data_IF_420390389874
#
_entry.id   IF_420390389874
#
_cell.length_a   1.000
_cell.length_b   1.000
_cell.length_c   1.000
_cell.angle_alpha   90.00
_cell.angle_beta   90.00
_cell.angle_gamma   90.00
#
_symmetry.space_group_name_H-M   'P 1'
#
loop_
_entity.id
_entity.type
_entity.pdbx_description
1 polymer ?
#
# COMPACT_ATOMS: atom_id res chain seq x y z
N UNK A 1 10.56 16.44 -9.84
CA UNK A 1 9.77 15.42 -9.73
C UNK A 1 9.68 14.70 -8.84
N UNK A 2 8.48 14.17 -8.11
CA UNK A 2 9.05 13.24 -6.66
C UNK A 2 8.57 11.90 -7.01
N UNK A 3 9.66 10.69 -6.42
CA UNK A 3 9.27 9.49 -7.08
C UNK A 3 8.36 9.06 -6.05
N UNK A 4 7.13 7.97 -6.38
CA UNK A 4 6.21 7.74 -5.46
C UNK A 4 6.30 5.87 -5.37
N UNK A 5 7.27 5.69 -4.50
CA UNK A 5 7.70 3.83 -4.49
C UNK A 5 6.50 3.43 -3.26
N UNK A 6 6.29 2.41 -3.80
CA UNK A 6 5.12 1.70 -2.99
C UNK A 6 4.25 0.36 -3.76
N UNK A 7 3.66 -0.50 -3.14
CA UNK A 7 3.18 -1.37 -3.67
C UNK A 7 1.75 -1.47 -4.65
N UNK A 8 1.33 -2.55 -4.83
CA UNK A 8 -0.18 -2.26 -5.90
C UNK A 8 -0.89 -1.12 -5.64
N UNK A 9 -1.13 -0.18 -4.41
CA UNK A 9 -2.07 0.66 -4.37
C UNK A 9 -1.39 1.91 -4.84
N UNK A 10 -0.03 2.18 -4.92
CA UNK A 10 0.62 3.16 -5.25
C UNK A 10 0.65 2.63 -7.31
N UNK A 11 1.19 1.48 -7.34
CA UNK A 11 0.31 1.57 -8.71
C UNK A 11 -0.66 1.70 -9.03
N UNK A 12 -1.79 1.59 -8.72
CA UNK A 12 -3.16 1.60 -9.21
C UNK A 12 -3.47 0.54 -9.84
N UNK A 13 -3.39 -1.03 -9.35
CA UNK A 13 -3.66 -2.27 -10.23
C UNK A 13 -3.40 -3.52 -9.19
N UNK A 14 -4.91 -3.63 -8.96
CA UNK A 14 -6.34 -3.03 -9.23
C UNK A 14 -6.29 -1.74 -8.87
N UNK A 15 -7.88 -1.47 -9.23
CA UNK A 15 -8.72 -0.28 -8.42
C UNK A 15 -7.47 1.02 -9.44
N UNK A 16 -7.25 1.96 -8.54
CA UNK A 16 -6.92 3.40 -9.02
C UNK A 16 -5.65 4.20 -8.33
N UNK A 17 -4.45 4.67 -8.45
CA UNK A 17 -3.53 5.04 -8.36
C UNK A 17 -3.98 6.47 -7.62
N UNK A 18 -3.88 6.55 -6.29
CA UNK A 18 -3.90 8.51 -5.72
C UNK A 18 -3.63 9.15 -6.71
N UNK A 19 -2.02 8.71 -7.40
CA UNK A 19 -1.59 9.66 -8.37
C UNK A 19 -2.08 10.19 -9.40
N UNK A 20 -3.21 9.52 -10.14
CA UNK A 20 -4.31 10.25 -10.93
C UNK A 20 -4.98 11.13 -10.14
N UNK A 21 -5.05 11.47 -9.53
CA UNK A 21 -5.71 12.71 -8.23
C UNK A 21 -4.49 13.81 -8.01
N UNK A 22 -3.32 13.79 -8.19
CA UNK A 22 -2.35 15.07 -8.17
C UNK A 22 -1.73 15.77 -9.74
N UNK A 23 -1.06 16.70 -9.33
CA UNK A 23 -0.82 17.56 -10.54
C UNK A 23 0.26 16.60 -11.21
N UNK A 24 -0.31 16.55 -12.89
CA UNK A 24 0.71 15.93 -13.26
C UNK A 24 2.18 16.69 -14.36
N UNK A 25 2.99 15.46 -13.88
CA UNK A 25 4.12 15.69 -13.84
C UNK A 25 4.98 15.69 -13.14
N UNK A 26 4.09 15.98 -11.89
CA UNK A 26 4.80 16.55 -10.44
C UNK A 26 5.64 14.97 -9.84
N UNK A 27 4.69 14.17 -10.01
CA UNK A 27 5.20 12.80 -9.14
C UNK A 27 5.29 11.57 -10.50
N UNK A 28 5.80 11.25 -9.88
CA UNK A 28 6.30 9.83 -10.71
C UNK A 28 5.60 8.38 -9.99
N UNK A 29 5.37 7.53 -10.65
CA UNK A 29 4.68 6.46 -10.15
C UNK A 29 5.89 5.00 -10.66
N UNK A 30 6.35 4.77 -9.19
CA UNK A 30 7.52 3.70 -8.79
C UNK A 30 6.86 2.34 -8.62
N UNK A 31 5.39 2.61 -8.30
CA UNK A 31 4.06 1.06 -7.68
C UNK A 31 4.75 -0.34 -8.75
N UNK A 32 4.79 -1.07 -7.37
CA UNK A 32 5.25 -2.69 -7.92
C UNK A 32 4.10 -3.79 -7.07
N UNK A 33 3.26 -4.11 -8.10
CA UNK A 33 2.55 -5.15 -7.21
C UNK A 33 2.95 -6.65 -6.78
N UNK A 34 2.32 -6.79 -4.62
CA UNK A 34 3.11 -7.49 -4.38
C UNK A 34 3.90 -7.42 -4.11
N UNK A 35 5.02 -5.94 -3.69
CA UNK A 35 6.17 -6.01 -3.68
C UNK A 35 6.10 -5.84 -1.56
N UNK A 36 6.58 -6.21 -0.78
CA UNK A 36 6.83 -5.99 0.43
C UNK A 36 7.83 -5.04 1.36
N UNK A 37 7.74 -4.56 2.16
CA UNK A 37 8.84 -3.99 2.78
C UNK A 37 10.29 -4.23 2.21
N UNK A 38 10.78 -5.03 2.38
CA UNK A 38 11.75 -6.14 2.32
C UNK A 38 12.05 -6.16 0.75
N UNK A 39 11.21 -5.92 0.30
CA UNK A 39 11.06 -6.20 -2.11
C UNK A 39 11.27 -4.62 -2.23
N UNK A 40 11.43 -3.61 -1.23
CA UNK A 40 11.71 -2.12 -1.85
C UNK A 40 12.69 -1.59 -1.91
N UNK A 41 13.27 -2.29 -0.89
CA UNK A 41 15.08 -1.63 -0.50
C UNK A 41 15.73 -1.50 -1.80
N UNK A 42 16.08 -2.95 -2.49
CA UNK A 42 16.61 -2.71 -3.75
C UNK A 42 16.38 -2.10 -4.73
N UNK A 43 15.28 -1.72 -4.66
CA UNK A 43 14.98 -0.63 -5.80
C UNK A 43 15.01 0.75 -5.16
N UNK A 44 14.81 0.86 -5.07
CA UNK A 44 14.30 1.81 -3.70
C UNK A 44 16.34 2.59 -4.28
N UNK A 45 17.33 1.74 -3.41
CA UNK A 45 18.61 1.89 -3.25
C UNK A 45 19.17 2.48 -4.95
N UNK A 46 18.74 1.08 -5.63
CA UNK A 46 18.98 1.51 -7.30
C UNK A 46 18.80 3.25 -7.47
N UNK A 47 17.52 3.41 -7.31
CA UNK A 47 17.16 4.70 -7.59
C UNK A 47 17.69 6.11 -7.16
N UNK A 48 18.25 5.59 -5.37
CA UNK A 48 18.38 6.78 -5.04
C UNK A 48 20.44 6.96 -5.74
N UNK A 49 20.58 5.86 -5.60
CA UNK A 49 22.52 5.37 -6.29
C UNK A 49 22.53 6.16 -7.67
N UNK A 50 21.73 5.95 -8.96
CA UNK A 50 21.73 5.97 -10.30
C UNK A 50 21.00 7.62 -10.85
N UNK A 51 19.99 7.95 -9.73
CA UNK A 51 18.76 9.23 -10.16
C UNK A 51 19.35 10.15 -9.53
N UNK A 52 18.46 11.40 -10.31
CA UNK A 52 18.87 12.89 -9.75
C UNK A 52 17.41 13.28 -8.82
N UNK A 53 16.83 12.34 -8.26
CA UNK A 53 15.46 12.75 -7.28
C UNK A 53 16.03 12.91 -6.16
N UNK A 54 15.16 14.01 -5.43
CA UNK A 54 15.85 14.54 -4.38
C UNK A 54 14.20 14.52 -3.63
N UNK A 55 13.10 14.62 -3.92
CA UNK A 55 11.84 13.95 -3.11
C UNK A 55 11.48 12.81 -3.00
N UNK A 56 10.97 11.69 -2.20
CA UNK A 56 10.87 10.72 -1.95
C UNK A 56 9.19 10.33 -1.56
N UNK A 57 8.34 10.18 -2.32
CA UNK A 57 7.08 9.29 -1.08
C UNK A 57 7.20 7.77 -1.09
N UNK A 58 6.92 7.24 -0.05
CA UNK A 58 6.52 5.60 0.36
C UNK A 58 5.84 5.66 1.03
N UNK A 59 5.01 4.45 0.22
CA UNK A 59 3.56 3.65 0.35
C UNK A 59 3.77 2.19 0.52
N UNK A 60 4.51 1.87 1.54
CA UNK A 60 5.24 0.04 1.74
C UNK A 60 4.36 -0.63 3.06
N UNK A 61 4.30 -1.77 3.03
CA UNK A 61 4.34 -2.29 4.25
C UNK A 61 2.50 -3.35 4.21
N UNK A 62 1.44 -3.24 3.25
CA UNK A 62 0.65 -3.77 2.65
C UNK A 62 0.30 -4.96 2.36
N UNK A 63 1.76 -5.58 1.74
CA UNK A 63 1.65 -6.66 1.38
C UNK A 63 2.12 -8.04 2.65
N UNK A 64 3.13 -7.12 3.35
CA UNK A 64 3.80 -7.94 4.72
C UNK A 64 2.44 -8.30 5.72
N UNK A 65 1.60 -7.76 6.12
CA UNK A 65 -0.03 -8.54 6.18
C UNK A 65 -0.71 -9.48 5.28
N UNK A 66 -0.97 -8.60 4.00
CA UNK A 66 -2.08 -8.91 3.04
C UNK A 66 -1.30 -10.61 2.64
N UNK A 67 -0.02 -10.50 2.31
CA UNK A 67 0.01 -12.15 1.53
C UNK A 67 0.52 -13.26 2.71
N UNK A 68 0.67 -13.06 4.46
CA UNK A 68 0.81 -14.30 5.09
C UNK A 68 -0.83 -14.69 4.99
N UNK A 69 -1.60 -13.65 4.97
CA UNK A 69 -3.39 -13.91 5.06
C UNK A 69 -3.81 -14.35 3.67
N UNK A 70 -3.24 -14.24 2.89
CA UNK A 70 -3.63 -14.77 1.23
C UNK A 70 -3.24 -16.30 1.51
N UNK A 71 -1.77 -16.10 1.92
CA UNK A 71 -1.31 -17.91 1.79
C UNK A 71 -2.17 -18.84 2.62
N UNK A 72 -2.87 -18.02 3.86
CA UNK A 72 -3.65 -19.56 4.77
C UNK A 72 -5.04 -19.32 4.47
N UNK A 73 -5.47 -18.38 3.49
CA UNK A 73 -7.04 -18.09 3.01
C UNK A 73 -7.55 -19.11 1.98
N UNK A 74 -6.62 -19.79 1.44
CA UNK A 74 -6.67 -20.80 0.18
C UNK A 74 -5.88 -21.55 -0.43
N UNK A 75 -5.74 -22.94 -1.11
CA UNK A 75 -5.01 -23.67 -1.45
C UNK A 75 -4.82 -22.83 -2.87
N UNK A 76 -5.43 -21.96 -3.45
CA UNK A 76 -5.24 -21.41 -5.00
C UNK A 76 -3.85 -20.42 -4.82
N UNK A 77 -4.22 -19.17 -3.37
CA UNK A 77 -3.47 -18.59 -3.30
C UNK A 77 -2.06 -19.36 -2.41
N UNK A 78 -1.86 -20.03 -1.95
CA UNK A 78 -0.70 -20.80 -1.25
C UNK A 78 0.11 -21.37 -2.72
N UNK A 79 -0.49 -21.85 -3.56
CA UNK A 79 0.05 -22.36 -4.68
C UNK A 79 0.34 -21.04 -5.24
N UNK A 80 0.07 -20.44 -5.75
CA UNK A 80 0.26 -18.94 -6.55
C UNK A 80 1.31 -18.30 -5.82
N UNK A 81 1.55 -18.26 -4.77
CA UNK A 81 2.48 -17.30 -3.39
C UNK A 81 3.64 -18.51 -3.46
N UNK A 82 3.55 -20.03 -3.67
CA UNK A 82 5.19 -20.62 -3.74
C UNK A 82 5.08 -20.54 -4.90
N UNK A 83 4.31 -20.37 -6.41
CA UNK A 83 5.07 -20.68 -7.82
C UNK A 83 6.03 -18.65 -7.65
N UNK A 84 5.42 -17.80 -7.13
CA UNK A 84 5.99 -16.39 -6.77
C UNK A 84 6.87 -16.39 -5.80
N UNK A 85 7.68 -17.16 -5.32
CA UNK A 85 8.35 -17.26 -4.24
C UNK A 85 9.45 -18.03 -5.00
N UNK A 86 9.33 -19.39 -5.41
CA UNK A 86 9.76 -19.35 -6.68
C UNK A 86 10.98 -19.14 -7.77
N UNK A 87 10.26 -18.17 -7.83
CA UNK A 87 10.57 -17.53 -9.17
C UNK A 87 11.51 -15.89 -9.07
N UNK A 88 10.72 -14.82 -7.74
CA UNK A 88 11.03 -13.47 -7.20
C UNK A 88 11.71 -14.06 -5.76
N UNK A 89 13.02 -14.48 -5.90
CA UNK A 89 13.59 -14.32 -4.63
C UNK A 89 13.91 -13.39 -3.88
N UNK A 90 13.31 -11.70 -4.14
CA UNK A 90 14.20 -11.09 -3.26
C UNK A 90 12.80 -10.08 -3.37
N UNK A 91 11.58 -10.31 -3.52
CA UNK A 91 11.06 -9.02 -3.86
C UNK A 91 9.20 -9.54 -2.93
N UNK A 92 8.82 -10.26 -2.44
CA UNK A 92 7.68 -10.66 -1.74
C UNK A 92 7.75 -11.37 -0.71
N UNK A 93 8.99 -11.16 0.11
CA UNK A 93 9.28 -11.82 1.73
C UNK A 93 8.34 -10.99 2.54
N UNK A 94 7.23 -11.07 3.10
CA UNK A 94 6.28 -10.65 4.30
C UNK A 94 7.07 -10.63 5.48
N UNK A 95 7.14 -9.28 6.09
CA UNK A 95 7.96 -9.39 7.53
C UNK A 95 7.09 -10.16 8.48
N UNK A 96 6.99 -11.17 9.41
CA UNK A 96 6.26 -11.88 10.10
C UNK A 96 5.91 -11.31 11.52
N UNK A 97 6.71 -10.41 12.27
CA UNK A 97 6.88 -10.14 13.50
C UNK A 97 7.29 -8.90 12.96
N UNK A 98 6.24 -7.68 14.35
CA UNK A 98 6.90 -6.24 14.89
C UNK A 98 8.42 -6.10 14.26
N UNK A 99 9.27 -6.97 14.96
CA UNK A 99 10.68 -6.68 15.22
C UNK A 99 11.02 -6.58 13.54
N UNK A 100 11.08 -7.98 12.54
CA UNK A 100 11.34 -7.70 11.11
C UNK A 100 10.68 -6.68 10.83
N UNK A 101 9.53 -6.03 10.64
CA UNK A 101 9.20 -5.16 9.85
C UNK A 101 9.47 -3.72 10.15
N UNK A 102 10.16 -3.71 11.42
CA UNK A 102 10.52 -2.32 12.03
C UNK A 102 12.26 -2.43 11.49
N UNK A 103 12.93 -3.30 11.49
CA UNK A 103 14.06 -3.49 11.00
C UNK A 103 13.58 -3.02 9.65
N UNK A 104 13.47 -3.50 8.85
CA UNK A 104 13.15 -3.11 7.44
C UNK A 104 12.71 -2.08 6.73
N UNK A 105 11.80 -1.68 7.47
CA UNK A 105 11.13 -0.27 7.64
C UNK A 105 12.49 0.65 8.08
N UNK A 106 13.08 0.71 8.85
CA UNK A 106 14.27 1.23 9.86
C UNK A 106 15.36 1.42 8.20
N UNK A 107 15.81 -0.07 7.60
CA UNK A 107 16.54 0.21 6.67
C UNK A 107 16.21 1.06 5.53
N UNK A 108 15.34 1.61 5.02
CA UNK A 108 14.68 1.88 4.32
C UNK A 108 15.03 3.74 4.35
N UNK A 109 14.54 3.75 5.71
CA UNK A 109 14.55 4.91 6.22
C UNK A 109 16.23 6.06 5.94
N UNK A 110 16.88 4.72 7.05
CA UNK A 110 18.15 4.80 7.24
C UNK A 110 19.11 5.46 5.33
N UNK A 111 18.75 4.50 4.54
CA UNK A 111 19.36 4.76 3.08
C UNK A 111 18.82 6.19 2.58
N UNK A 112 17.46 6.60 2.75
CA UNK A 112 17.14 7.58 2.36
C UNK A 112 17.96 9.18 3.20
N UNK A 113 18.01 8.59 4.37
CA UNK A 113 18.76 9.90 5.33
C UNK A 113 20.30 9.85 4.82
N UNK A 114 21.16 8.74 4.64
CA UNK A 114 22.04 8.19 4.51
C UNK A 114 23.16 9.30 3.10
N UNK A 115 21.38 9.28 2.10
CA UNK A 115 21.78 10.07 0.67
C UNK A 115 20.99 11.47 0.81
N UNK A 116 21.01 12.05 2.32
CA UNK A 116 20.31 13.18 2.24
C UNK A 116 19.23 13.47 1.23
N UNK A 117 18.11 12.69 1.49
CA UNK A 117 16.96 12.54 0.72
C UNK A 117 15.77 13.11 1.20
N UNK A 118 15.08 14.03 0.61
CA UNK A 118 13.80 14.63 1.68
C UNK A 118 12.57 13.40 1.20
N UNK A 119 11.96 12.93 2.42
CA UNK A 119 10.72 11.41 2.15
C UNK A 119 9.86 12.32 2.93
N UNK A 120 8.89 11.35 2.17
CA UNK A 120 7.19 11.27 3.09
C UNK A 120 6.50 10.41 3.17
N UNK A 121 6.22 9.77 4.15
CA UNK A 121 6.02 8.40 4.32
C UNK A 121 4.50 8.24 4.42
N UNK A 122 3.86 7.22 3.71
CA UNK A 122 2.68 7.01 4.10
C UNK A 122 2.22 5.90 4.62
N UNK A 123 1.47 5.85 5.73
CA UNK A 123 1.26 4.76 6.70
C UNK A 123 0.12 3.56 5.71
N UNK A 124 0.39 2.10 6.10
CA UNK A 124 -0.44 1.15 6.12
C UNK A 124 -1.53 1.57 5.78
N UNK A 125 -2.74 1.26 4.41
CA UNK A 125 -4.29 1.70 4.65
C UNK A 125 -4.54 0.45 5.68
N UNK A 126 -5.96 0.92 5.57
CA UNK A 126 -6.91 -0.34 5.87
C UNK A 126 -6.98 -1.49 5.16
N UNK A 127 -6.57 -2.76 5.77
CA UNK A 127 -6.80 -3.77 5.14
C UNK A 127 -7.60 -4.60 5.22
N UNK A 128 -9.06 -4.31 4.54
CA UNK A 128 -10.26 -4.79 4.37
C UNK A 128 -11.26 -3.81 5.57
N UNK A 129 -12.35 -3.15 4.45
CA UNK A 129 -13.27 -1.84 5.38
C UNK A 129 -13.96 -2.48 6.41
N UNK A 130 -14.03 -3.88 6.76
CA UNK A 130 -14.50 -4.30 8.18
C UNK A 130 -13.05 -3.87 9.41
N UNK A 131 -13.18 -2.85 10.05
CA UNK A 131 -12.20 -2.40 10.93
C UNK A 131 -11.77 -3.50 12.56
N UNK A 132 -13.14 -4.21 12.85
CA UNK A 132 -12.82 -5.22 13.78
C UNK A 132 -11.71 -6.20 13.15
N UNK A 133 -11.64 -6.25 12.04
CA UNK A 133 -11.24 -7.89 11.25
C UNK A 133 -9.46 -7.57 11.88
N UNK A 134 -9.04 -9.21 12.43
CA UNK A 134 -7.62 -9.08 12.98
C UNK A 134 -6.35 -8.09 11.99
N UNK A 135 -6.76 -8.67 10.70
CA UNK A 135 -6.05 -7.97 9.78
C UNK A 135 -5.45 -6.28 9.90
N UNK A 136 -6.96 -5.78 10.50
CA UNK A 136 -6.34 -3.92 11.09
C UNK A 136 -5.88 -3.91 12.56
N UNK A 137 -5.80 -4.90 13.02
CA UNK A 137 -5.03 -4.94 14.59
C UNK A 137 -3.52 -4.83 14.21
N UNK A 138 -3.60 -5.99 12.97
CA UNK A 138 -1.72 -6.04 12.46
C UNK A 138 -1.23 -4.86 12.27
N UNK A 139 -2.53 -4.36 10.73
CA UNK A 139 -1.81 -3.54 10.53
C UNK A 139 -1.92 -1.82 11.28
N UNK A 140 -2.52 -1.77 12.86
CA UNK A 140 -2.34 -0.71 13.83
C UNK A 140 -1.33 -1.19 14.63
N UNK A 141 -0.50 -2.06 15.05
CA UNK A 141 1.14 -2.30 15.01
C UNK A 141 2.06 -2.00 14.54
N UNK A 142 1.94 -2.38 13.16
CA UNK A 142 2.68 -1.91 11.66
C UNK A 142 2.66 -0.27 11.52
N UNK A 143 1.58 0.24 11.36
CA UNK A 143 1.64 1.43 11.42
C UNK A 143 2.16 2.15 12.73
N UNK A 144 2.01 2.11 14.12
CA UNK A 144 2.62 2.56 15.41
C UNK A 144 4.04 2.16 15.21
N UNK A 145 4.77 1.29 14.25
CA UNK A 145 6.19 1.32 13.99
C UNK A 145 6.51 2.59 12.99
N UNK A 146 5.72 2.53 11.90
CA UNK A 146 6.05 3.61 10.79
C UNK A 146 5.86 4.91 11.37
N UNK A 147 4.86 5.46 12.11
CA UNK A 147 4.82 6.50 12.92
C UNK A 147 6.35 6.76 13.68
N UNK A 148 6.62 6.13 15.12
CA UNK A 148 7.37 5.85 15.66
C UNK A 148 8.59 6.43 14.86
N UNK A 149 9.31 5.42 13.31
CA UNK A 149 10.30 6.03 13.19
C UNK A 149 10.37 7.32 12.13
N UNK A 150 8.95 7.72 11.66
CA UNK A 150 8.79 9.25 11.34
C UNK A 150 9.35 10.06 12.49
N UNK A 151 8.42 9.70 13.47
CA UNK A 151 8.63 10.80 14.58
C UNK A 151 10.08 11.32 15.16
N UNK A 152 10.96 9.69 15.25
CA UNK A 152 12.17 9.31 15.70
C UNK A 152 13.13 10.62 14.78
N UNK A 153 12.86 10.63 13.45
CA UNK A 153 14.08 10.80 11.98
C UNK A 153 13.41 12.04 11.62
N UNK A 154 12.24 12.88 12.36
CA UNK A 154 11.73 13.93 11.85
C UNK A 154 11.39 13.97 10.17
N UNK A 155 10.77 12.86 10.32
CA UNK A 155 10.09 12.84 8.27
C UNK A 155 8.91 13.09 8.61
N UNK A 156 8.15 13.81 7.70
CA UNK A 156 6.62 13.92 7.46
C UNK A 156 5.70 12.75 7.27
N UNK A 157 4.58 12.59 7.81
CA UNK A 157 3.78 11.13 7.42
C UNK A 157 2.19 11.73 7.05
N UNK A 158 1.78 11.11 6.05
CA UNK A 158 0.75 11.00 5.79
C UNK A 158 -0.36 10.34 6.54
N UNK A 159 -0.81 10.29 7.62
CA UNK A 159 -1.93 9.20 8.33
C UNK A 159 -3.04 8.93 7.65
N UNK A 160 -2.68 7.92 6.50
CA UNK A 160 -4.57 7.74 5.55
C UNK A 160 -4.93 6.32 6.60
N UNK A 161 -4.94 5.76 7.07
CA UNK A 161 -5.43 4.92 7.78
C UNK A 161 -6.13 5.41 9.05
N UNK A 162 -5.72 6.41 9.69
CA UNK A 162 -6.58 7.37 11.03
C UNK A 162 -8.16 7.94 9.58
N UNK A 163 -7.48 8.90 8.41
CA UNK A 163 -8.85 8.95 7.23
C UNK A 163 -9.48 8.09 7.48
N UNK A 164 -9.20 6.63 6.72
CA UNK A 164 -9.98 5.68 6.29
C UNK A 164 -11.04 5.48 7.29
N UNK A 165 -10.22 5.13 8.48
CA UNK A 165 -11.35 4.33 9.61
C UNK A 165 -11.90 6.11 10.00
N UNK A 166 -11.94 6.76 9.92
CA UNK A 166 -12.85 8.03 10.73
C UNK A 166 -14.00 8.01 9.17
N UNK A 167 -13.32 7.79 7.87
CA UNK A 167 -14.50 8.06 7.14
C UNK A 167 -15.47 6.42 7.32
N UNK A 168 -14.49 5.05 7.27
CA UNK A 168 -15.52 3.87 7.43
C UNK A 168 -16.42 3.64 8.58
N UNK A 169 -15.86 4.31 9.95
CA UNK A 169 -16.77 4.41 11.23
C UNK A 169 -17.91 5.14 10.81
N UNK A 170 -17.81 6.27 10.41
CA UNK A 170 -19.27 7.53 9.75
C UNK A 170 -20.03 6.71 8.87
N UNK A 171 -19.43 5.76 8.50
CA UNK A 171 -20.87 4.86 7.14
C UNK A 171 -21.36 3.88 7.61
N UNK A 172 -20.93 3.88 9.11
CA UNK A 172 -21.03 2.47 9.62
C UNK A 172 -20.43 0.92 8.85
N UNK A 173 -19.95 0.93 8.28
CA UNK A 173 -19.80 0.11 7.21
C UNK A 173 -19.05 -0.88 8.19
N UNK A 174 -19.45 -1.85 8.14
CA UNK A 174 -19.25 -3.25 8.70
C UNK A 174 -19.07 -4.58 8.11
N UNK A 175 -18.69 -4.56 7.01
CA UNK A 175 -18.63 -5.53 5.42
C UNK A 175 -17.46 -5.74 5.61
N UNK A 176 -17.47 -7.34 4.83
CA UNK A 176 -16.20 -7.88 5.20
C UNK A 176 -15.81 -8.37 3.84
N UNK A 177 -16.19 -8.07 2.53
CA UNK A 177 -15.67 -8.35 1.49
C UNK A 177 -14.06 -7.99 1.21
N UNK A 178 -13.71 -8.95 1.17
CA UNK A 178 -12.21 -9.48 0.96
C UNK A 178 -11.45 -10.12 -0.50
N UNK A 179 -10.34 -9.44 -0.74
CA UNK A 179 -9.82 -9.87 -2.10
C UNK A 179 -10.27 -11.87 -2.23
N UNK A 180 -10.34 -11.79 -3.59
CA UNK A 180 -11.49 -13.17 -3.52
C UNK A 180 -10.41 -14.40 -3.37
N UNK A 181 -10.69 -15.86 -3.08
CA UNK A 181 -10.01 -16.64 -2.65
C UNK A 181 -9.24 -17.18 -4.00
N UNK A 182 -9.64 -16.90 -5.19
CA UNK A 182 -8.93 -17.18 -6.30
C UNK A 182 -8.13 -16.21 -6.90
N UNK A 183 -6.80 -16.70 -6.53
CA UNK A 183 -6.15 -14.95 -7.59
C UNK A 183 -6.06 -14.56 -9.05
N UNK A 184 -6.78 -15.59 -9.85
CA UNK A 184 -7.29 -15.33 -11.08
C UNK A 184 -8.47 -14.42 -10.77
N UNK A 185 -8.98 -13.98 -9.98
CA UNK A 185 -10.16 -13.17 -10.08
C UNK A 185 -10.17 -11.72 -9.33
N UNK A 186 -8.71 -11.83 -9.00
CA UNK A 186 -7.51 -10.53 -8.55
C UNK A 186 -7.60 -10.15 -10.10
N UNK A 187 -6.97 -10.89 -10.80
CA UNK A 187 -6.15 -10.49 -12.38
C UNK A 187 -7.64 -9.63 -13.06
N UNK A 188 -8.73 -10.50 -13.62
CA UNK A 188 -9.77 -10.09 -13.60
C UNK A 188 -10.21 -8.92 -13.08
N UNK A 189 -10.52 -8.53 -11.41
CA UNK A 189 -10.41 -7.39 -11.50
C UNK A 189 -9.78 -6.32 -11.39
N UNK A 190 -8.29 -6.50 -11.71
CA UNK A 190 -7.32 -5.52 -12.35
C UNK A 190 -7.84 -4.75 -13.96
N UNK A 191 -8.55 -6.21 -14.54
CA UNK A 191 -9.02 -5.42 -15.93
C UNK A 191 -10.10 -4.69 -15.53
N UNK A 192 -10.63 -4.94 -14.78
CA UNK A 192 -12.25 -4.84 -14.86
C UNK A 192 -12.63 -2.94 -14.14
N UNK A 193 -11.21 -2.87 -13.14
CA UNK A 193 -11.33 -1.41 -12.74
C UNK A 193 -10.32 -0.95 -13.20
N UNK A 194 -9.82 -0.94 -14.95
CA UNK A 194 -9.36 0.45 -15.55
C UNK A 194 -10.02 1.07 -15.40
N UNK A 195 -11.26 1.52 -15.88
CA UNK A 195 -12.28 2.35 -15.76
C UNK A 195 -13.09 2.95 -14.79
N UNK A 196 -13.38 4.20 -14.05
CA UNK A 196 -14.43 4.13 -13.22
C UNK A 196 -15.16 3.99 -13.01
N UNK A 197 -15.95 3.82 -14.12
CA UNK A 197 -17.51 2.58 -13.99
C UNK A 197 -17.32 1.56 -13.72
N UNK A 198 -16.04 1.00 -13.85
CA UNK A 198 -15.45 -0.54 -13.52
C UNK A 198 -15.56 -0.82 -12.12
N UNK A 199 -14.50 0.46 -11.69
CA UNK A 199 -14.21 0.31 -10.13
C UNK A 199 -15.77 0.36 -9.43
N UNK A 200 -16.02 1.52 -9.98
CA UNK A 200 -17.42 1.62 -9.14
C UNK A 200 -18.47 0.32 -8.75
N UNK A 201 -18.88 -0.17 -10.24
CA UNK A 201 -19.21 -1.31 -10.25
C UNK A 201 -18.86 -3.07 -9.24
N UNK A 202 -17.55 -2.75 -9.17
CA UNK A 202 -16.86 -3.77 -8.51
C UNK A 202 -16.99 -3.47 -6.96
N UNK A 203 -16.84 -2.26 -6.79
CA UNK A 203 -17.09 -1.67 -5.44
C UNK A 203 -18.52 -2.01 -4.51
N UNK A 204 -19.58 -1.25 -5.72
CA UNK A 204 -21.17 -2.03 -5.33
C UNK A 204 -21.39 -2.85 -5.01
N UNK A 205 -20.98 -3.59 -6.04
CA UNK A 205 -21.02 -5.26 -6.30
C UNK A 205 -20.77 -5.92 -4.84
N UNK A 206 -19.42 -5.35 -4.17
CA UNK A 206 -18.99 -5.85 -2.78
C UNK A 206 -19.33 -5.07 -1.36
N UNK A 207 -20.28 -4.44 -1.89
CA UNK A 207 -20.46 -3.08 -1.07
C UNK A 207 -19.52 -2.85 -0.25
N UNK A 208 -18.15 -2.25 -1.11
CA UNK A 208 -17.40 -1.62 -0.53
C UNK A 208 -17.45 0.22 -1.11
N UNK A 209 -16.68 0.97 0.16
CA UNK A 209 -16.97 2.70 0.24
C UNK A 209 -15.86 2.95 -0.52
N UNK A 210 -14.31 2.17 0.14
CA UNK A 210 -13.36 3.16 -0.58
C UNK A 210 -12.24 2.14 -1.46
N UNK A 211 -12.75 1.03 -1.35
CA UNK A 211 -11.72 0.34 -2.58
C UNK A 211 -12.42 -0.98 -2.98
N UNK A 212 -12.24 -1.20 -3.93
CA UNK A 212 -12.54 -2.32 -5.11
C UNK A 212 -12.49 -3.67 -4.60
N UNK A 213 -11.74 -4.77 -3.45
CA UNK A 213 -11.70 -5.35 -3.31
C UNK A 213 -11.25 -5.84 -1.79
N UNK A 214 -11.14 -4.69 -1.00
CA UNK A 214 -11.06 -4.57 0.32
C UNK A 214 -9.97 -3.72 0.66
N UNK A 215 -8.59 -4.42 -0.76
CA UNK A 215 -7.58 -3.49 -0.11
C UNK A 215 -7.14 -2.75 -1.14
N UNK A 216 -6.97 -2.64 -2.33
CA UNK A 216 -7.21 -1.99 -3.63
C UNK A 216 -8.07 -0.55 -3.54
N UNK A 217 -7.48 0.43 -4.20
CA UNK A 217 -8.51 2.12 -3.74
C UNK A 217 -9.17 2.24 -5.26
N UNK A 218 -10.81 2.87 -4.51
CA UNK A 218 -11.65 3.10 -5.47
C UNK A 218 -11.42 4.43 -5.77
N UNK A 219 -12.04 5.39 -6.78
CA UNK A 219 -11.71 6.54 -6.78
C UNK A 219 -11.94 7.51 -5.42
N UNK A 220 -12.89 7.04 -4.66
CA UNK A 220 -13.18 8.07 -3.62
C UNK A 220 -11.68 7.69 -2.59
N UNK A 221 -11.45 6.50 -2.31
CA UNK A 221 -10.56 6.01 -1.38
C UNK A 221 -8.96 6.99 -2.05
N UNK A 222 -8.92 7.06 -3.20
CA UNK A 222 -7.55 7.57 -4.06
C UNK A 222 -7.86 9.16 -4.15
N UNK A 223 -8.89 9.73 -3.86
CA UNK A 223 -9.21 10.99 -4.22
C UNK A 223 -8.39 11.10 -2.44
N UNK A 224 -9.45 10.83 -1.65
CA UNK A 224 -9.07 10.77 0.25
C UNK A 224 -7.48 10.66 0.02
N UNK A 225 -6.36 10.12 -0.32
CA UNK A 225 -5.53 9.84 0.28
C UNK A 225 -4.61 11.19 -0.66
N UNK A 226 -4.90 11.38 -2.56
CA UNK A 226 -4.39 12.70 -3.01
C UNK A 226 -4.39 13.49 -2.38
N UNK A 227 -5.73 14.29 -1.78
CA UNK A 227 -5.90 15.23 -0.92
C UNK A 227 -4.90 15.31 0.19
N UNK A 228 -4.49 14.07 0.98
CA UNK A 228 -3.89 14.11 2.23
C UNK A 228 -2.38 14.44 1.85
N UNK A 229 -2.17 13.59 0.58
CA UNK A 229 -0.61 14.17 -0.06
C UNK A 229 -0.34 15.73 -0.05
N UNK A 230 -1.47 16.24 -0.95
CA UNK A 230 -1.18 17.49 -1.11
C UNK A 230 -1.49 18.46 0.14
N UNK A 231 -1.88 18.21 0.84
CA UNK A 231 -1.78 19.02 2.33
C UNK A 231 -0.28 19.02 2.98
N UNK A 232 0.47 17.59 2.72
CA UNK A 232 1.24 17.33 3.39
C UNK A 232 3.00 17.84 2.62
N UNK A 233 2.51 17.46 1.11
CA UNK A 233 3.48 18.04 0.22
C UNK A 233 3.49 19.11 -0.37
N UNK A 234 4.13 20.29 -0.04
CA UNK A 234 4.36 21.30 -0.47
C UNK A 234 5.31 21.32 -1.84
#
# INVERSE_FOLDING_TARGET
MIQCFGDSITKGTPGVSYLKYLEKGKYQNQGTGGETVEGLYPRLSHSIKHGKHEKYIIQIGTNDILLPYLEKSSPKWKNRLRKIDKVKKEGARPSRTEIQFQKSYQEIVDLLKEHEKEAVLINIPVVGENLSHERNKKTEKFNNIIKAIAEKEGLLLVDFYAWQKKTLEKLQNKKDYFIDPDPKQVVIDGLKSITSLGRMRLSQKRNLVLTVDGVHLNDTGAKGLAKLVREKVK
#
